data_IF_385761353043
#
_entry.id   IF_385761353043
#
_cell.length_a   1.000
_cell.length_b   1.000
_cell.length_c   1.000
_cell.angle_alpha   90.00
_cell.angle_beta   90.00
_cell.angle_gamma   90.00
#
_symmetry.space_group_name_H-M   'P 1'
#
loop_
_entity.id
_entity.type
_entity.pdbx_description
1 polymer ?
#
# COMPACT_ATOMS: atom_id res chain seq x y z
N UNK A 1 2.36 -22.70 4.68
CA UNK A 1 0.87 -22.13 4.76
C UNK A 1 0.60 -20.72 4.43
N UNK A 2 -0.66 -20.91 3.65
CA UNK A 2 -1.27 -19.83 2.74
C UNK A 2 -1.19 -18.33 3.85
N UNK A 3 -0.28 -17.79 3.12
CA UNK A 3 -0.34 -16.01 3.92
C UNK A 3 -1.57 -15.40 4.25
N UNK A 4 -2.19 -15.17 4.87
CA UNK A 4 -3.31 -14.31 5.54
C UNK A 4 -3.29 -12.83 4.81
N UNK A 5 -4.19 -12.06 4.53
CA UNK A 5 -4.47 -10.70 4.14
C UNK A 5 -5.07 -10.31 4.53
N UNK A 6 -5.94 -8.74 4.72
CA UNK A 6 -6.57 -8.04 5.29
C UNK A 6 -7.00 -7.66 3.83
N UNK A 7 -8.84 -7.16 4.24
CA UNK A 7 -9.64 -6.96 2.53
C UNK A 7 -10.96 -6.35 3.53
N UNK A 8 -10.98 -4.79 3.28
CA UNK A 8 -12.45 -4.32 3.84
C UNK A 8 -12.70 -4.63 5.10
N UNK A 9 -11.91 -5.13 6.05
CA UNK A 9 -12.32 -5.44 7.23
C UNK A 9 -12.32 -6.83 7.73
N UNK A 10 -11.84 -7.73 6.79
CA UNK A 10 -11.58 -9.22 6.58
C UNK A 10 -10.47 -9.86 6.71
N UNK A 11 -10.40 -10.88 7.39
CA UNK A 11 -8.96 -11.48 7.68
C UNK A 11 -8.96 -12.56 6.80
N UNK A 12 -8.61 -12.80 5.69
CA UNK A 12 -8.78 -14.02 4.75
C UNK A 12 -7.26 -14.44 4.34
N UNK A 13 -7.59 -15.69 3.99
CA UNK A 13 -6.07 -16.36 3.18
C UNK A 13 -5.95 -15.73 1.89
N UNK A 14 -4.83 -15.50 0.97
CA UNK A 14 -4.59 -14.45 -0.04
C UNK A 14 -5.56 -15.08 -1.14
N UNK A 15 -5.43 -16.49 -1.20
CA UNK A 15 -6.22 -17.32 -2.29
C UNK A 15 -7.89 -17.11 -2.61
N UNK A 16 -8.65 -16.67 -1.25
CA UNK A 16 -9.97 -15.78 -1.74
C UNK A 16 -10.11 -14.19 -1.49
N UNK A 17 -9.38 -13.76 -1.22
CA UNK A 17 -9.17 -12.32 -1.49
C UNK A 17 -9.42 -11.58 -2.41
N UNK A 18 -10.29 -10.95 -3.06
CA UNK A 18 -11.04 -10.38 -3.89
C UNK A 18 -11.21 -8.90 -4.28
N UNK A 19 -11.13 -8.38 -5.24
CA UNK A 19 -11.66 -6.53 -5.27
C UNK A 19 -12.33 -6.65 -6.70
N UNK A 20 -13.08 -5.59 -6.65
CA UNK A 20 -13.67 -5.55 -8.08
C UNK A 20 -13.31 -5.50 -8.96
N UNK A 21 -13.41 -5.67 -10.31
CA UNK A 21 -13.48 -5.61 -11.49
C UNK A 21 -13.45 -3.60 -11.78
N UNK A 22 -14.26 -3.67 -10.90
CA UNK A 22 -15.20 -1.80 -11.49
C UNK A 22 -14.11 -1.49 -10.15
N UNK A 23 -13.44 -1.65 -9.49
CA UNK A 23 -12.27 -0.82 -8.43
C UNK A 23 -11.63 0.15 -9.14
N UNK A 24 -11.96 1.76 -8.85
CA UNK A 24 -11.26 2.45 -9.76
C UNK A 24 -9.40 2.75 -9.30
N UNK A 25 -9.01 1.79 -8.08
CA UNK A 25 -7.61 1.59 -8.06
C UNK A 25 -7.14 1.16 -9.65
N UNK A 26 -7.69 -0.27 -9.67
CA UNK A 26 -7.85 -1.08 -11.13
C UNK A 26 -7.57 -0.35 -12.23
N UNK A 27 -9.00 0.62 -12.18
CA UNK A 27 -9.13 0.84 -13.65
C UNK A 27 -8.58 2.40 -13.88
N UNK A 28 -8.06 3.29 -12.80
CA UNK A 28 -7.43 4.23 -13.44
C UNK A 28 -6.02 4.78 -12.24
N UNK A 29 -5.82 3.76 -11.66
CA UNK A 29 -4.82 4.21 -10.74
C UNK A 29 -5.20 5.17 -9.32
N UNK A 30 -6.24 5.35 -9.23
CA UNK A 30 -7.30 6.05 -8.23
C UNK A 30 -7.25 5.47 -6.68
N UNK A 31 -5.89 5.92 -6.45
CA UNK A 31 -5.49 5.19 -4.88
C UNK A 31 -4.40 5.64 -4.52
N UNK A 32 -4.16 5.53 -3.30
CA UNK A 32 -2.99 5.21 -2.35
C UNK A 32 -2.31 4.31 -1.89
N UNK A 33 -0.93 4.04 -1.72
CA UNK A 33 -0.03 3.20 -0.92
C UNK A 33 0.73 3.78 0.20
N UNK A 34 1.14 2.81 1.08
CA UNK A 34 1.99 2.92 2.18
C UNK A 34 2.95 1.35 2.52
N UNK A 35 3.84 1.26 2.41
CA UNK A 35 4.57 0.34 3.24
C UNK A 35 5.39 0.45 4.22
N UNK A 36 5.20 -0.14 4.74
CA UNK A 36 5.92 -0.29 6.44
C UNK A 36 7.15 -1.35 6.73
N UNK A 37 7.89 -1.43 6.60
CA UNK A 37 8.89 -2.31 7.26
C UNK A 37 8.42 -2.65 8.49
N UNK A 38 8.79 -4.19 8.85
CA UNK A 38 9.20 -4.65 9.83
C UNK A 38 10.18 -5.55 10.47
N UNK A 39 11.28 -5.11 10.91
CA UNK A 39 12.21 -5.68 11.69
C UNK A 39 11.68 -6.07 13.24
N UNK A 40 13.07 -7.22 13.66
CA UNK A 40 12.33 -8.25 14.97
C UNK A 40 10.61 -8.04 15.21
N UNK A 41 9.95 -8.63 14.19
CA UNK A 41 8.33 -8.18 14.49
C UNK A 41 7.93 -6.87 15.04
N UNK A 42 8.70 -5.99 14.47
CA UNK A 42 8.33 -4.55 15.25
C UNK A 42 8.01 -3.65 14.14
N UNK A 43 6.88 -3.10 13.73
CA UNK A 43 6.61 -1.87 13.23
C UNK A 43 7.84 -0.98 13.04
N UNK A 44 8.38 0.14 11.63
CA UNK A 44 9.61 0.49 11.88
C UNK A 44 8.42 2.38 11.25
N UNK A 45 8.64 3.20 11.86
CA UNK A 45 8.10 4.18 11.49
C UNK A 45 6.47 4.16 11.24
N UNK A 46 5.78 3.47 11.81
CA UNK A 46 4.54 3.55 11.49
C UNK A 46 3.50 4.79 11.26
N UNK A 47 4.02 5.65 12.43
CA UNK A 47 3.09 7.04 12.85
C UNK A 47 3.37 8.13 11.65
N UNK A 48 4.48 7.83 10.80
CA UNK A 48 5.02 8.63 9.93
C UNK A 48 4.25 8.26 8.48
N UNK A 49 3.79 6.72 8.18
CA UNK A 49 3.24 6.23 6.81
C UNK A 49 2.05 6.76 7.45
N UNK A 50 1.46 6.38 8.98
CA UNK A 50 0.37 6.89 8.73
C UNK A 50 -0.48 8.35 8.03
N UNK A 51 0.31 9.14 9.01
CA UNK A 51 0.46 10.60 8.83
C UNK A 51 0.29 10.96 7.39
N UNK A 52 1.33 10.31 6.67
CA UNK A 52 1.78 10.56 5.09
C UNK A 52 0.59 9.81 4.27
N UNK A 53 -0.08 8.71 4.76
CA UNK A 53 -1.64 8.29 4.59
C UNK A 53 -2.57 9.33 4.30
N UNK A 54 -3.14 10.13 5.34
CA UNK A 54 -3.80 10.85 5.72
C UNK A 54 -3.46 11.92 5.00
N UNK A 55 -2.45 12.43 5.26
CA UNK A 55 -2.39 13.68 4.26
C UNK A 55 -2.49 13.25 2.37
N UNK A 56 -2.00 11.92 2.04
CA UNK A 56 -2.23 11.38 0.77
C UNK A 56 -3.95 11.45 0.38
N UNK A 57 -4.97 10.95 1.15
CA UNK A 57 -6.19 10.45 0.87
C UNK A 57 -6.71 11.81 0.81
N UNK A 58 -6.29 12.95 2.02
CA UNK A 58 -7.26 14.01 1.98
C UNK A 58 -6.85 14.90 0.70
N UNK A 59 -5.71 14.98 -0.09
CA UNK A 59 -4.86 15.28 -1.34
C UNK A 59 -6.38 14.99 -2.54
N UNK A 60 -6.85 13.88 -2.39
CA UNK A 60 -7.21 13.20 -3.42
C UNK A 60 -9.06 13.63 -2.94
N UNK A 61 -9.44 14.19 -1.93
CA UNK A 61 -10.56 14.14 -1.41
C UNK A 61 -10.75 12.69 -1.36
N UNK A 62 -10.45 12.10 -0.74
CA UNK A 62 -10.94 10.49 -0.23
C UNK A 62 -11.05 10.33 1.28
N UNK A 63 -11.92 9.67 1.49
CA UNK A 63 -12.55 9.33 2.64
C UNK A 63 -11.12 8.34 3.38
N UNK A 64 -10.83 8.29 4.37
CA UNK A 64 -9.88 7.45 4.99
C UNK A 64 -11.37 5.84 5.56
N UNK A 65 -10.90 5.11 5.82
CA UNK A 65 -11.85 4.06 5.55
C UNK A 65 -11.54 3.59 6.91
N UNK A 66 -10.44 3.53 7.81
CA UNK A 66 -10.23 3.60 9.17
C UNK A 66 -9.61 4.10 9.79
N UNK A 67 -9.74 4.29 10.92
CA UNK A 67 -8.94 4.76 11.83
C UNK A 67 -7.50 4.75 12.24
N UNK A 68 -7.07 5.43 12.95
CA UNK A 68 -5.41 5.15 13.20
C UNK A 68 -5.17 4.43 13.81
N UNK A 69 -5.49 4.18 14.94
CA UNK A 69 -5.72 2.99 16.08
C UNK A 69 -5.64 1.40 15.35
N UNK A 70 -7.44 1.49 14.87
CA UNK A 70 -7.26 0.08 14.14
C UNK A 70 -6.68 -0.03 12.55
N UNK A 71 -5.79 0.79 12.68
CA UNK A 71 -5.02 0.52 11.62
C UNK A 71 -3.92 -0.13 11.64
N UNK A 72 -3.81 0.47 13.35
CA UNK A 72 -2.19 -0.21 13.48
C UNK A 72 -2.61 -1.77 14.49
N UNK A 73 -4.03 -2.09 14.50
CA UNK A 73 -4.23 -3.21 15.23
C UNK A 73 -4.18 -4.39 14.32
N UNK A 74 -4.55 -3.78 12.78
CA UNK A 74 -4.25 -4.60 11.58
C UNK A 74 -3.06 -4.80 11.20
N UNK A 75 -2.19 -3.73 10.93
CA UNK A 75 -1.00 -3.91 11.34
C UNK A 75 -0.33 -5.09 11.73
N UNK A 76 -0.41 -5.04 13.34
CA UNK A 76 0.33 -5.97 14.54
C UNK A 76 -0.30 -7.49 13.97
N UNK A 77 -1.85 -7.24 13.93
CA UNK A 77 -2.60 -9.20 13.70
C UNK A 77 -1.69 -9.49 12.44
N UNK A 78 -1.70 -8.99 11.18
CA UNK A 78 -1.08 -9.39 10.17
C UNK A 78 1.15 -9.44 10.38
N UNK A 79 1.22 -8.75 11.48
CA UNK A 79 2.58 -9.28 11.70
C UNK A 79 2.35 -10.89 12.66
N UNK A 80 2.07 -10.40 13.26
CA UNK A 80 1.64 -11.85 14.57
C UNK A 80 1.25 -12.90 13.80
N UNK A 81 -0.24 -13.04 12.65
CA UNK A 81 -0.64 -14.34 11.63
C UNK A 81 0.23 -14.77 10.83
N UNK A 82 0.71 -14.24 10.35
CA UNK A 82 1.88 -14.27 9.27
C UNK A 82 3.16 -14.56 9.85
N UNK A 83 3.88 -14.49 11.13
CA UNK A 83 4.80 -15.14 11.64
C UNK A 83 5.86 -13.99 11.16
N UNK A 84 6.21 -12.43 10.63
CA UNK A 84 7.28 -11.96 10.00
C UNK A 84 8.04 -11.18 11.09
N UNK A 85 9.20 -12.17 11.48
CA UNK A 85 10.11 -11.35 11.60
C UNK A 85 10.67 -9.93 11.63
N UNK A 86 11.22 -10.29 9.78
CA UNK A 86 11.40 -9.44 8.96
C UNK A 86 10.91 -9.39 7.67
N UNK A 87 10.82 -8.23 7.26
CA UNK A 87 9.37 -8.17 6.15
C UNK A 87 9.04 -6.59 5.54
N UNK A 88 7.47 -6.82 5.37
CA UNK A 88 6.89 -5.62 5.01
C UNK A 88 5.64 -5.84 4.97
N UNK A 89 4.96 -5.04 5.63
CA UNK A 89 3.52 -4.54 5.19
C UNK A 89 2.72 -3.67 4.13
N UNK A 90 1.94 -4.28 3.33
CA UNK A 90 1.93 -2.83 2.19
C UNK A 90 0.43 -3.04 2.23
N UNK A 91 -0.03 -1.83 1.79
CA UNK A 91 -0.98 -1.07 2.12
C UNK A 91 -1.63 -0.30 1.34
N UNK A 92 -2.89 -0.63 0.37
CA UNK A 92 -3.53 0.29 -0.58
C UNK A 92 -4.57 0.64 0.01
N UNK A 93 -4.90 1.96 -0.14
CA UNK A 93 -6.69 2.70 -0.32
C UNK A 93 -7.18 2.83 -1.49
N UNK A 94 -8.13 2.51 -2.24
CA UNK A 94 -8.69 3.29 -3.51
C UNK A 94 -9.84 3.92 -3.50
N UNK A 95 -10.42 4.84 -4.16
CA UNK A 95 -11.82 4.88 -4.25
C UNK A 95 -12.80 4.52 -3.99
N UNK A 96 -12.14 2.99 -4.28
CA UNK A 96 -13.74 2.18 -3.93
C UNK A 96 -14.39 1.76 -5.84
N UNK A 97 -15.58 1.01 -5.70
CA UNK A 97 -16.46 1.02 -6.71
C UNK A 97 -17.84 1.80 -6.53
N UNK A 98 -18.28 2.04 -7.15
CA UNK A 98 -20.10 3.22 -7.83
C UNK A 98 -20.39 2.74 -8.91
N UNK A 99 -19.54 1.08 -9.38
CA UNK A 99 -20.64 1.03 -10.64
C UNK A 99 -20.20 0.78 -11.55
N UNK A 100 -20.52 1.36 -13.07
CA UNK A 100 -19.82 1.30 -14.02
C UNK A 100 -18.41 2.66 -13.88
N UNK A 101 -17.49 2.23 -15.60
CA UNK A 101 -16.22 3.18 -15.28
C UNK A 101 -16.48 4.73 -15.75
N UNK A 102 -16.33 5.49 -14.58
CA UNK A 102 -16.75 6.81 -15.24
C UNK A 102 -15.48 8.23 -14.93
N UNK A 103 -14.84 8.91 -15.01
CA UNK A 103 -13.95 9.86 -15.13
C UNK A 103 -14.12 10.89 -13.56
N UNK A 104 -15.43 11.47 -13.83
CA UNK A 104 -15.94 11.24 -12.56
C UNK A 104 -15.53 10.65 -11.37
N UNK A 105 -15.33 11.93 -10.05
CA UNK A 105 -15.40 11.16 -8.22
C UNK A 105 -16.91 10.91 -8.46
N UNK A 106 -16.94 9.68 -8.13
CA UNK A 106 -18.17 9.33 -7.34
C UNK A 106 -18.53 10.32 -6.08
N UNK A 107 -19.81 10.15 -5.57
CA UNK A 107 -19.96 10.53 -3.94
C UNK A 107 -19.49 9.65 -3.20
N UNK A 108 -18.58 11.08 -1.96
CA UNK A 108 -18.04 10.20 -1.28
C UNK A 108 -18.78 10.01 -0.16
N UNK A 109 -20.16 10.27 0.23
CA UNK A 109 -21.20 9.89 1.10
C UNK A 109 -21.36 8.36 0.61
N UNK A 110 -21.35 7.96 -0.55
CA UNK A 110 -22.14 6.75 -1.00
C UNK A 110 -21.08 5.94 -1.43
N UNK A 111 -19.83 6.36 -1.86
CA UNK A 111 -18.50 5.75 -2.14
C UNK A 111 -18.17 5.00 -1.15
N UNK A 112 -17.95 3.87 -1.32
CA UNK A 112 -17.11 2.90 0.17
C UNK A 112 -15.47 3.00 -0.60
N UNK A 113 -14.62 3.42 -0.35
CA UNK A 113 -12.78 2.84 -0.68
C UNK A 113 -12.74 1.42 -0.19
N UNK A 114 -12.08 0.92 -0.97
CA UNK A 114 -11.66 -0.42 -0.56
C UNK A 114 -9.95 -0.53 0.00
N UNK A 115 -10.15 -1.05 0.88
CA UNK A 115 -8.59 -1.15 1.54
C UNK A 115 -7.97 -2.51 1.58
N UNK A 116 -7.07 -2.43 1.31
CA UNK A 116 -5.85 -4.23 1.03
C UNK A 116 -4.61 -3.89 1.91
N UNK A 117 -4.79 -4.77 2.52
CA UNK A 117 -2.76 -5.01 3.22
C UNK A 117 -2.52 -6.65 3.48
N UNK A 118 -1.35 -6.30 2.70
CA UNK A 118 -0.69 -7.70 3.30
C UNK A 118 0.75 -7.43 3.40
N UNK A 119 1.32 -9.03 4.02
CA UNK A 119 2.71 -9.00 4.28
C UNK A 119 3.71 -9.67 2.91
N UNK A 120 4.98 -9.28 3.18
CA UNK A 120 5.88 -9.86 2.29
C UNK A 120 7.18 -10.22 3.58
N UNK A 121 7.38 -11.65 3.58
CA UNK A 121 8.25 -11.97 4.28
C UNK A 121 9.73 -12.10 3.87
N UNK A 122 10.86 -11.22 4.21
CA UNK A 122 12.26 -10.55 4.02
C UNK A 122 13.22 -11.03 4.60
N UNK A 123 13.17 -12.13 5.36
CA UNK A 123 14.42 -12.46 5.78
C UNK A 123 16.24 -12.10 5.67
N UNK A 124 16.32 -11.40 6.55
CA UNK A 124 17.64 -10.88 5.60
C UNK A 124 17.89 -9.92 5.30
N UNK A 125 16.85 -8.73 5.70
CA UNK A 125 16.56 -7.57 4.95
C UNK A 125 17.56 -6.29 5.41
N UNK A 126 17.77 -6.78 7.12
CA UNK A 126 18.33 -6.02 7.55
C UNK A 126 20.20 -5.58 7.06
N UNK A 127 20.48 -6.94 7.04
CA UNK A 127 21.81 -7.40 6.55
C UNK A 127 22.02 -7.41 5.01
N UNK A 128 21.27 -6.91 4.09
CA UNK A 128 21.44 -7.09 2.37
C UNK A 128 22.55 -6.67 2.15
N UNK A 129 23.35 -7.37 1.03
CA UNK A 129 24.62 -6.91 0.40
C UNK A 129 24.71 -5.45 0.03
N UNK A 130 23.48 -4.86 -0.04
CA UNK A 130 23.35 -3.57 -0.31
C UNK A 130 23.69 -2.37 0.50
N UNK A 131 23.14 -3.09 2.17
CA UNK A 131 23.18 -2.45 3.28
C UNK A 131 24.97 -2.27 3.91
N UNK A 132 25.84 -3.15 3.02
CA UNK A 132 27.02 -3.44 3.79
C UNK A 132 28.28 -3.09 2.23
N UNK A 133 27.62 -3.07 1.24
CA UNK A 133 28.85 -2.52 -0.19
C UNK A 133 28.34 -1.45 -0.77
N UNK A 134 27.23 -0.80 -0.39
CA UNK A 134 25.96 0.09 -0.77
C UNK A 134 25.50 -0.63 -2.55
N UNK A 135 24.77 0.05 -3.00
CA UNK A 135 24.34 -0.23 -4.56
C UNK A 135 24.92 0.69 -5.32
N UNK A 136 24.68 -0.15 -6.83
CA UNK A 136 25.18 0.80 -7.71
C UNK A 136 24.12 1.25 -8.18
N UNK A 137 23.74 3.27 -8.94
CA UNK A 137 22.59 3.33 -8.95
C UNK A 137 22.61 4.11 -10.49
N UNK A 138 21.50 4.17 -11.13
CA UNK A 138 21.71 5.75 -12.68
C UNK A 138 20.72 6.77 -12.05
N UNK A 139 20.90 7.87 -12.64
CA UNK A 139 20.15 9.01 -12.53
C UNK A 139 19.02 8.67 -14.13
N UNK A 140 17.51 8.89 -13.52
CA UNK A 140 16.82 9.09 -14.96
C UNK A 140 15.75 10.05 -14.78
N UNK A 141 15.14 10.80 -15.53
CA UNK A 141 14.57 12.04 -15.51
C UNK A 141 13.26 11.55 -14.82
N UNK A 142 12.74 12.22 -13.66
CA UNK A 142 11.12 11.69 -13.34
C UNK A 142 10.16 12.28 -13.62
N UNK A 143 9.81 11.17 -15.25
CA UNK A 143 8.36 11.98 -15.61
C UNK A 143 7.34 11.24 -15.35
N UNK A 144 7.09 10.73 -13.87
CA UNK A 144 5.94 10.53 -13.22
C UNK A 144 4.98 11.72 -13.56
N UNK A 145 3.59 11.86 -12.89
CA UNK A 145 2.65 12.79 -12.99
C UNK A 145 3.07 13.50 -12.07
N UNK A 146 2.90 14.60 -12.12
CA UNK A 146 3.09 16.16 -11.69
C UNK A 146 3.24 16.58 -9.95
N UNK A 147 1.69 15.38 -9.49
CA UNK A 147 1.57 15.53 -8.07
C UNK A 147 2.40 14.27 -7.32
N UNK A 148 3.80 14.30 -7.55
CA UNK A 148 4.54 13.05 -7.17
C UNK A 148 4.52 13.31 -5.34
N UNK A 149 4.20 14.14 -4.47
CA UNK A 149 4.11 14.53 -3.26
C UNK A 149 3.01 13.51 -2.82
N UNK A 150 1.92 13.22 -3.73
CA UNK A 150 0.95 11.96 -3.58
C UNK A 150 1.29 11.00 -3.69
N UNK A 151 1.66 10.21 -2.56
CA UNK A 151 1.94 8.62 -3.62
C UNK A 151 0.88 7.29 -3.70
N UNK A 152 0.25 7.92 -4.84
CA UNK A 152 -0.69 6.95 -5.71
C UNK A 152 -0.24 5.94 -6.21
N UNK A 153 -0.39 5.04 -6.36
CA UNK A 153 -0.38 3.59 -7.17
C UNK A 153 -0.07 3.93 -8.70
N UNK A 154 0.29 4.97 -9.27
CA UNK A 154 0.85 5.10 -10.41
C UNK A 154 2.63 4.36 -10.52
N UNK A 155 2.70 3.37 -10.84
CA UNK A 155 3.80 2.69 -10.25
C UNK A 155 5.26 1.83 -11.17
N UNK A 156 4.33 1.99 -12.63
CA UNK A 156 4.34 1.90 -13.47
C UNK A 156 5.86 2.50 -14.28
N UNK A 157 5.88 3.86 -13.81
CA UNK A 157 7.08 4.41 -14.55
C UNK A 157 8.30 4.30 -13.54
N UNK A 158 8.18 3.96 -12.16
CA UNK A 158 9.30 3.12 -11.57
C UNK A 158 9.80 1.95 -11.78
N UNK A 159 9.08 1.19 -12.29
CA UNK A 159 8.95 -0.16 -12.45
C UNK A 159 10.03 -0.27 -14.02
N UNK A 160 9.64 0.46 -14.49
CA UNK A 160 10.56 0.43 -15.83
C UNK A 160 12.00 1.22 -15.72
N UNK A 161 12.09 1.88 -14.72
CA UNK A 161 13.88 2.60 -14.11
C UNK A 161 14.16 1.81 -13.38
N UNK A 162 13.64 0.93 -12.67
CA UNK A 162 14.25 -0.35 -11.85
C UNK A 162 15.13 -0.86 -13.12
N UNK A 163 14.14 -1.32 -14.28
CA UNK A 163 14.17 -2.55 -15.12
C UNK A 163 15.54 -1.52 -16.03
N UNK A 164 15.83 -0.53 -16.24
CA UNK A 164 17.15 0.30 -16.58
C UNK A 164 18.31 0.36 -16.13
N UNK A 165 18.19 0.19 -14.40
CA UNK A 165 19.59 0.35 -13.82
C UNK A 165 19.84 -1.30 -13.91
#
# INVERSE_FOLDING_TARGET
>A
MTRTVYVNGDYLPETEAKVSIFDRGFLMADGVYEVTSVLDGKLIDFDGHAIRLERSLGELDMRNPITKEDLLEVHRELVRVNEINEGLIYLQITRGSDGDRDFAFPDPETTTPTIVMFTQNKPGMADSPASQKGAKVISIEDIRWGRRDIKTVQLLYPSMGKMMA
#
